data_IF_548038242031
#
_entry.id   IF_548038242031
#
_cell.length_a   1.000
_cell.length_b   1.000
_cell.length_c   1.000
_cell.angle_alpha   90.00
_cell.angle_beta   90.00
_cell.angle_gamma   90.00
#
_symmetry.space_group_name_H-M   'P 1'
#
loop_
_entity.id
_entity.type
_entity.pdbx_description
1 polymer ?
#
# COMPACT_ATOMS: atom_id res chain seq x y z
N UNK A 1 2.30 17.91 -19.87
CA UNK A 1 0.32 17.78 -19.69
C UNK A 1 0.47 16.43 -19.40
N UNK A 2 -0.07 15.92 -18.31
CA UNK A 2 -0.10 13.99 -18.10
C UNK A 2 -0.79 13.28 -18.67
N UNK A 3 -0.39 12.53 -19.28
CA UNK A 3 -0.87 11.99 -20.21
C UNK A 3 -1.43 10.39 -19.62
N UNK A 4 -2.87 10.72 -20.16
CA UNK A 4 -3.82 10.07 -19.07
C UNK A 4 -3.63 8.86 -19.97
N UNK A 5 -3.43 8.00 -19.86
CA UNK A 5 -3.27 6.25 -20.70
C UNK A 5 -4.75 5.90 -20.86
N UNK A 6 -4.86 4.82 -21.15
CA UNK A 6 -6.33 4.14 -21.59
C UNK A 6 -6.80 3.69 -20.56
N UNK A 7 -7.98 3.95 -20.06
CA UNK A 7 -8.63 3.28 -18.93
C UNK A 7 -8.41 2.32 -18.37
N UNK A 8 -7.96 1.57 -17.63
CA UNK A 8 -8.21 0.11 -17.37
C UNK A 8 -6.37 -1.01 -17.61
N UNK A 9 -5.84 0.23 -17.76
CA UNK A 9 -4.42 -0.79 -18.04
C UNK A 9 -3.52 -0.09 -16.77
N UNK A 10 -3.67 -1.61 -16.15
CA UNK A 10 -2.62 -1.67 -14.41
C UNK A 10 -1.53 -0.68 -14.19
N UNK A 11 -0.72 -0.98 -15.47
CA UNK A 11 0.80 -0.41 -15.33
C UNK A 11 0.83 0.39 -15.87
N UNK A 12 0.10 0.72 -16.94
CA UNK A 12 0.34 2.19 -17.52
C UNK A 12 -0.62 3.60 -16.74
N UNK A 13 -0.74 3.20 -16.18
CA UNK A 13 -1.44 4.56 -15.71
C UNK A 13 -1.21 4.54 -14.03
N UNK A 14 0.16 3.21 -13.60
CA UNK A 14 0.47 3.47 -11.99
C UNK A 14 1.67 4.51 -11.75
N UNK A 15 1.32 5.93 -12.03
CA UNK A 15 2.23 6.91 -12.67
C UNK A 15 2.04 7.69 -10.79
N UNK A 16 2.42 6.60 -9.34
CA UNK A 16 2.72 7.43 -8.33
C UNK A 16 3.51 7.46 -7.52
N UNK A 17 3.48 8.24 -6.70
CA UNK A 17 4.69 8.53 -5.97
C UNK A 17 4.39 8.85 -4.67
N UNK A 18 5.61 7.85 -3.98
CA UNK A 18 5.19 7.79 -2.53
C UNK A 18 6.76 8.05 -1.54
N UNK A 19 6.69 8.34 0.06
CA UNK A 19 7.35 7.71 1.09
C UNK A 19 7.35 6.92 1.24
N UNK A 20 8.17 6.33 1.87
CA UNK A 20 8.48 4.75 2.39
C UNK A 20 9.86 4.94 3.19
N UNK A 21 9.14 4.34 4.90
CA UNK A 21 10.34 4.58 5.61
C UNK A 21 10.72 3.30 6.46
N UNK A 22 12.42 2.91 6.13
CA UNK A 22 12.18 1.73 6.77
C UNK A 22 13.12 1.77 8.18
N UNK A 23 12.23 0.75 8.92
CA UNK A 23 12.84 0.71 10.15
C UNK A 23 13.36 -0.95 10.24
N UNK A 24 14.57 -0.57 11.17
CA UNK A 24 15.25 -2.27 11.33
C UNK A 24 14.24 -2.64 12.73
N UNK A 25 14.45 -3.95 12.76
CA UNK A 25 13.44 -5.25 13.36
C UNK A 25 14.62 -5.83 14.08
N UNK A 26 14.74 -6.57 15.18
CA UNK A 26 15.72 -7.53 15.59
C UNK A 26 15.60 -8.78 15.00
N UNK A 27 14.21 -9.42 15.00
CA UNK A 27 13.75 -10.62 14.05
C UNK A 27 12.41 -10.52 13.59
N UNK A 28 12.30 -11.65 13.09
CA UNK A 28 10.79 -12.16 12.34
C UNK A 28 9.60 -11.97 13.13
N UNK A 29 10.10 -12.84 14.76
CA UNK A 29 8.72 -12.18 15.39
C UNK A 29 8.32 -11.41 16.42
N UNK A 30 9.17 -10.38 16.16
CA UNK A 30 9.35 -9.00 16.36
C UNK A 30 8.08 -7.84 15.41
N UNK A 31 9.15 -8.39 14.34
CA UNK A 31 8.25 -7.92 13.28
C UNK A 31 7.22 -8.42 13.00
N UNK A 32 6.55 -9.29 12.90
CA UNK A 32 5.16 -9.73 13.03
C UNK A 32 4.46 -8.76 14.10
N UNK A 33 4.72 -8.79 15.27
CA UNK A 33 4.49 -8.18 16.53
C UNK A 33 4.28 -6.17 15.70
N UNK A 34 5.10 -6.12 15.12
CA UNK A 34 5.30 -4.46 14.69
C UNK A 34 4.52 -4.58 13.41
N UNK A 35 4.04 -5.37 12.43
CA UNK A 35 3.23 -5.26 11.23
C UNK A 35 1.50 -5.12 11.43
N UNK A 36 0.97 -6.34 12.88
CA UNK A 36 0.14 -6.31 13.43
C UNK A 36 -0.50 -5.04 13.86
N UNK A 37 0.69 -4.82 15.18
CA UNK A 37 0.43 -3.11 15.72
C UNK A 37 0.28 -2.40 14.63
N UNK A 38 0.98 -1.88 13.68
CA UNK A 38 1.00 -0.78 12.66
C UNK A 38 -0.75 -0.80 11.74
N UNK A 39 -1.13 -2.11 11.73
CA UNK A 39 -2.48 -1.71 11.14
C UNK A 39 -3.52 -0.91 11.68
N UNK A 40 -3.50 -0.38 12.95
CA UNK A 40 -4.15 0.62 13.18
C UNK A 40 -3.83 1.95 13.55
N UNK A 41 -2.56 2.23 12.92
CA UNK A 41 -1.90 3.34 12.26
C UNK A 41 -1.96 3.56 10.91
N UNK A 42 -2.55 2.95 10.34
CA UNK A 42 -2.33 3.21 8.91
C UNK A 42 -3.63 4.24 8.44
N UNK A 43 -4.73 4.31 8.94
CA UNK A 43 -5.71 5.05 8.42
C UNK A 43 -4.75 6.60 8.83
N UNK A 44 -4.64 6.87 9.97
CA UNK A 44 -4.19 8.14 10.65
C UNK A 44 -2.87 8.79 9.58
N UNK A 45 -2.32 7.67 9.47
CA UNK A 45 -0.85 7.94 8.53
C UNK A 45 -1.05 8.51 7.55
N UNK A 46 -1.93 7.53 6.72
CA UNK A 46 -2.76 7.65 5.39
C UNK A 46 -3.79 9.43 5.39
N UNK A 47 -3.91 9.86 6.48
CA UNK A 47 -4.55 10.76 6.69
C UNK A 47 -3.64 12.16 6.58
N UNK A 48 -2.81 12.22 7.45
CA UNK A 48 -1.94 12.90 7.24
C UNK A 48 -0.65 13.30 6.68
N UNK A 49 -0.59 12.36 5.73
CA UNK A 49 0.18 12.15 4.48
C UNK A 49 -0.49 12.33 3.00
N UNK A 50 -1.87 12.72 3.17
CA UNK A 50 -2.06 12.90 1.77
C UNK A 50 -1.91 13.60 0.72
N UNK A 51 -1.75 13.63 -0.06
CA UNK A 51 -1.30 14.79 -0.87
C UNK A 51 -1.55 14.35 -2.46
N UNK A 52 -2.41 13.78 -3.13
CA UNK A 52 -2.55 13.87 -4.26
C UNK A 52 -3.92 13.59 -4.53
N UNK A 53 -4.32 15.07 -4.68
CA UNK A 53 -5.94 14.92 -4.59
C UNK A 53 -6.56 15.22 -6.60
N UNK A 54 -5.34 15.47 -7.38
CA UNK A 54 -5.40 15.45 -8.65
C UNK A 54 -5.16 14.30 -9.34
N UNK A 55 -5.79 14.13 -10.68
CA UNK A 55 -5.30 13.37 -11.68
C UNK A 55 -5.52 13.67 -13.00
N UNK A 56 -4.78 13.42 -13.75
CA UNK A 56 -4.99 13.96 -15.01
C UNK A 56 -5.37 14.90 -15.32
N UNK A 57 -4.92 16.46 -14.70
CA UNK A 57 -5.94 17.51 -14.86
C UNK A 57 -7.31 17.69 -13.74
N UNK A 58 -7.68 16.81 -13.61
CA UNK A 58 -8.81 17.16 -12.50
C UNK A 58 -8.78 16.46 -11.05
N UNK A 59 -9.67 17.18 -10.48
CA UNK A 59 -9.53 17.53 -8.98
C UNK A 59 -10.83 15.06 -9.01
N UNK A 60 -10.10 14.89 -8.28
CA UNK A 60 -10.80 13.38 -7.84
C UNK A 60 -11.92 13.35 -6.41
N UNK A 61 -11.80 14.46 -5.80
CA UNK A 61 -12.43 14.35 -4.44
C UNK A 61 -11.98 13.71 -3.80
N UNK A 62 -11.01 12.94 -3.75
CA UNK A 62 -10.26 12.28 -2.27
C UNK A 62 -8.53 13.24 -2.40
N UNK A 63 -9.00 12.94 -1.11
CA UNK A 63 -7.55 13.36 -0.33
C UNK A 63 -6.43 13.15 -0.80
N UNK A 64 -6.09 11.59 -1.46
CA UNK A 64 -5.34 10.53 -1.91
C UNK A 64 -5.77 9.98 -2.66
N UNK A 65 -5.69 10.31 -3.88
CA UNK A 65 -5.99 9.47 -4.82
C UNK A 65 -5.35 8.36 -5.23
N UNK A 66 -3.81 8.30 -4.41
CA UNK A 66 -2.69 7.46 -4.85
C UNK A 66 -3.42 6.33 -4.33
N UNK A 67 -3.83 6.51 -2.73
CA UNK A 67 -4.01 5.29 -2.21
C UNK A 67 -5.40 4.69 -2.83
N UNK A 68 -6.14 5.15 -3.30
CA UNK A 68 -7.30 4.42 -3.97
C UNK A 68 -7.16 3.99 -5.30
N UNK A 69 -5.96 4.24 -5.92
CA UNK A 69 -5.21 3.68 -7.13
C UNK A 69 -4.45 2.80 -6.90
N UNK A 70 -3.69 2.91 -5.99
CA UNK A 70 -2.92 1.36 -5.24
C UNK A 70 -3.98 0.38 -5.14
N UNK A 71 -5.47 0.05 -4.75
CA UNK A 71 -5.87 -0.78 -4.14
C UNK A 71 -6.06 -1.51 -5.78
N UNK A 72 -6.34 -1.00 -6.55
CA UNK A 72 -6.15 -2.36 -7.99
C UNK A 72 -5.24 -3.25 -7.98
N UNK A 73 -4.41 -3.25 -6.85
CA UNK A 73 -3.59 -4.01 -6.62
C UNK A 73 -4.07 -5.25 -5.90
N UNK A 74 -3.83 -6.94 -5.78
CA UNK A 74 -4.62 -7.73 -5.05
C UNK A 74 -4.14 -7.80 -3.79
N UNK A 75 -2.30 -7.12 -3.42
CA UNK A 75 -1.98 -6.89 -2.39
C UNK A 75 -1.71 -5.85 -1.95
N UNK A 76 -2.31 -5.18 -1.91
CA UNK A 76 -2.31 -3.66 -1.25
C UNK A 76 -3.51 -3.55 -0.76
N UNK A 77 -2.73 -2.75 0.40
CA UNK A 77 -3.74 -1.81 1.50
C UNK A 77 -3.21 -2.21 2.74
N UNK A 78 -4.32 -2.85 3.76
CA UNK A 78 -3.95 -2.97 5.15
C UNK A 78 -3.51 -4.77 4.96
N UNK A 79 -2.26 -5.39 5.23
CA UNK A 79 -2.14 -6.99 5.24
C UNK A 79 -2.81 -7.43 6.23
N UNK A 80 -3.32 -8.61 6.17
CA UNK A 80 -3.86 -9.53 7.22
C UNK A 80 -3.27 -9.83 8.40
N UNK A 81 -4.18 -10.28 9.32
CA UNK A 81 -3.37 -10.44 10.79
C UNK A 81 -2.47 -11.55 10.69
N UNK A 82 -1.45 -11.60 11.28
CA UNK A 82 -0.52 -13.24 11.29
C UNK A 82 -0.05 -13.26 12.62
N UNK A 83 -0.37 -15.04 12.96
CA UNK A 83 -0.21 -15.32 13.85
C UNK A 83 1.40 -15.46 14.96
N UNK A 84 2.48 -15.95 13.91
CA UNK A 84 3.88 -15.87 14.29
C UNK A 84 4.20 -15.32 12.91
N UNK A 85 5.49 -15.44 12.88
CA UNK A 85 6.67 -15.66 11.76
C UNK A 85 6.44 -16.83 10.80
N UNK A 86 6.21 -18.00 11.22
CA UNK A 86 6.14 -19.39 10.89
C UNK A 86 4.53 -19.05 9.91
N UNK A 87 3.63 -18.34 10.26
CA UNK A 87 2.38 -18.34 9.76
C UNK A 87 2.73 -17.04 8.10
N UNK A 88 3.39 -16.07 8.81
CA UNK A 88 3.64 -14.99 7.83
C UNK A 88 4.61 -15.54 6.59
N UNK A 89 5.79 -16.43 7.36
CA UNK A 89 6.59 -16.68 5.56
C UNK A 89 5.62 -18.00 5.01
N UNK A 90 4.60 -18.71 5.58
CA UNK A 90 4.37 -19.61 4.90
C UNK A 90 2.92 -18.68 3.61
N UNK A 91 2.26 -17.70 4.02
CA UNK A 91 1.20 -17.28 3.49
C UNK A 91 1.97 -16.38 2.62
N UNK A 92 3.24 -15.66 2.77
CA UNK A 92 4.11 -14.87 1.69
C UNK A 92 4.49 -15.50 0.73
N UNK A 93 4.89 -16.99 1.11
CA UNK A 93 5.36 -18.35 0.12
C UNK A 93 4.36 -18.48 -0.95
N UNK A 94 2.63 -18.45 -0.25
CA UNK A 94 1.55 -18.66 -1.04
C UNK A 94 1.74 -17.74 -2.11
N UNK A 95 2.16 -16.41 -1.73
CA UNK A 95 2.14 -15.45 -2.68
C UNK A 95 2.55 -15.26 -3.99
N UNK A 96 4.19 -16.07 -3.88
CA UNK A 96 5.45 -16.38 -4.67
C UNK A 96 4.79 -17.13 -5.76
N UNK A 97 5.31 -16.77 -7.06
CA UNK A 97 4.62 -17.69 -8.16
C UNK A 97 2.96 -17.50 -8.91
N UNK A 98 2.39 -16.47 -8.50
CA UNK A 98 1.08 -15.94 -9.07
C UNK A 98 1.81 -14.81 -10.19
#
# INVERSE_FOLDING_TARGET
>A
MQHCGPRGALSGEHEINGLHVHTGIPDQESGVHALNADRRWLPTLLAISANSPFWCGSDTGFASWRAIHSRRWTTAGCPPWFADAADYRARVAALMGI
#
